data_IF_693839864553
#
_entry.id   IF_693839864553
#
_cell.length_a   1.000
_cell.length_b   1.000
_cell.length_c   1.000
_cell.angle_alpha   90.00
_cell.angle_beta   90.00
_cell.angle_gamma   90.00
#
_symmetry.space_group_name_H-M   'P 1'
#
loop_
_entity.id
_entity.type
_entity.pdbx_description
1 polymer ?
#
# COMPACT_ATOMS: atom_id res chain seq x y z
N UNK A 1 3.22 4.71 24.81
CA UNK A 1 3.28 5.90 23.93
C UNK A 1 4.81 6.28 23.65
N UNK A 2 5.54 6.38 22.64
CA UNK A 2 7.10 6.69 22.16
C UNK A 2 7.05 7.81 21.65
N UNK A 3 7.14 8.54 22.52
CA UNK A 3 7.44 10.26 21.78
C UNK A 3 8.76 10.71 21.70
N UNK A 4 9.61 9.35 20.58
CA UNK A 4 10.93 10.20 20.72
C UNK A 4 11.47 10.12 19.32
N UNK A 5 12.30 10.98 18.60
CA UNK A 5 13.08 10.70 17.13
C UNK A 5 13.85 10.19 17.04
N UNK A 6 14.78 9.20 18.01
CA UNK A 6 15.60 8.52 18.01
C UNK A 6 16.00 7.70 19.36
N UNK A 7 17.20 6.52 18.95
CA UNK A 7 16.79 5.62 19.75
C UNK A 7 18.59 5.30 20.37
N UNK A 8 18.88 4.44 21.62
CA UNK A 8 20.60 4.76 21.75
C UNK A 8 20.74 3.39 21.30
N UNK A 9 21.81 3.21 20.28
CA UNK A 9 22.27 2.91 19.83
C UNK A 9 23.52 2.08 20.94
N UNK A 10 23.87 0.62 20.84
CA UNK A 10 25.05 0.31 21.80
C UNK A 10 26.38 0.50 20.58
N UNK A 11 26.60 0.28 19.56
CA UNK A 11 27.48 0.65 18.68
C UNK A 11 26.87 0.87 17.03
N UNK A 12 27.57 1.31 16.67
CA UNK A 12 27.66 2.18 15.27
C UNK A 12 27.09 0.26 14.30
N UNK A 13 25.44 0.89 13.97
CA UNK A 13 25.02 -0.19 13.42
C UNK A 13 24.58 -1.09 13.73
N UNK A 14 24.55 -1.24 15.32
CA UNK A 14 23.85 -2.27 16.05
C UNK A 14 22.87 -1.45 17.18
N UNK A 15 21.54 -1.67 16.43
CA UNK A 15 20.18 -1.38 17.20
C UNK A 15 19.79 -2.65 17.69
N UNK A 16 18.74 -2.11 18.48
CA UNK A 16 17.91 -3.50 18.97
C UNK A 16 16.37 -3.35 18.75
N UNK A 17 16.45 -3.23 17.42
CA UNK A 17 15.50 -2.80 16.38
C UNK A 17 14.46 -1.64 15.94
N UNK A 18 15.51 -0.86 16.83
CA UNK A 18 14.75 0.43 16.22
C UNK A 18 16.57 1.66 16.17
N UNK A 19 16.11 2.36 15.67
CA UNK A 19 17.00 3.38 15.58
C UNK A 19 16.63 4.76 15.29
N UNK A 20 15.67 5.08 14.63
CA UNK A 20 14.59 6.49 14.19
C UNK A 20 13.07 5.99 13.55
N UNK A 21 12.87 6.67 14.05
CA UNK A 21 10.99 7.16 14.54
C UNK A 21 10.29 6.72 12.91
N UNK A 22 11.11 7.83 12.76
CA UNK A 22 10.10 7.48 11.08
C UNK A 22 10.39 5.69 10.54
N UNK A 23 11.50 5.22 10.74
CA UNK A 23 11.67 3.85 10.44
C UNK A 23 10.93 2.97 10.96
N UNK A 24 10.91 2.63 12.13
CA UNK A 24 10.35 2.18 13.13
C UNK A 24 10.16 2.59 14.51
N UNK A 25 9.13 2.77 14.95
CA UNK A 25 8.47 2.86 16.17
C UNK A 25 7.76 2.32 17.32
N UNK A 26 8.30 1.83 18.57
CA UNK A 26 7.60 0.30 18.85
C UNK A 26 6.13 0.70 18.88
N UNK A 27 5.78 1.93 19.25
CA UNK A 27 4.02 2.35 19.44
C UNK A 27 3.27 1.71 18.08
N UNK A 28 3.85 2.82 16.83
CA UNK A 28 3.35 1.87 15.47
C UNK A 28 3.61 0.65 15.22
N UNK A 29 4.78 -0.02 15.64
CA UNK A 29 4.73 -1.45 15.05
C UNK A 29 3.12 -2.23 15.87
N UNK A 30 3.25 -1.83 17.14
CA UNK A 30 2.06 -2.71 17.99
C UNK A 30 0.87 -2.20 17.59
N UNK A 31 0.42 -1.48 16.87
CA UNK A 31 -0.61 -0.70 16.38
C UNK A 31 -0.85 -1.53 14.77
N UNK A 32 0.67 -1.65 14.11
CA UNK A 32 0.22 -2.17 13.05
C UNK A 32 0.25 -4.05 13.02
N UNK A 33 0.82 -4.61 14.28
CA UNK A 33 0.53 -5.81 14.05
C UNK A 33 -0.76 -6.30 14.95
N UNK A 34 -1.41 -5.61 15.62
CA UNK A 34 -3.02 -5.60 15.58
C UNK A 34 -3.70 -5.39 14.51
N UNK A 35 -3.53 -4.40 14.07
CA UNK A 35 -4.44 -4.10 12.51
C UNK A 35 -4.16 -5.50 11.47
N UNK A 36 -2.84 -6.05 11.27
CA UNK A 36 -3.19 -7.23 10.82
C UNK A 36 -2.94 -8.16 11.16
N UNK A 37 -3.42 -8.72 12.88
CA UNK A 37 -4.19 -9.42 13.13
C UNK A 37 -5.52 -9.38 12.95
N UNK A 38 -6.13 -7.92 13.22
CA UNK A 38 -7.86 -7.93 12.47
C UNK A 38 -7.92 -7.86 11.24
N UNK A 39 -7.49 -7.79 10.22
CA UNK A 39 -7.49 -8.33 8.72
C UNK A 39 -7.26 -9.65 8.69
N UNK A 40 -7.06 -10.03 9.50
CA UNK A 40 -6.12 -11.65 8.74
C UNK A 40 -4.76 -11.28 7.84
N UNK A 41 -4.25 -10.23 8.35
CA UNK A 41 -2.84 -9.50 6.97
C UNK A 41 -1.75 -10.27 7.88
N UNK A 42 -1.06 -10.64 6.95
CA UNK A 42 0.45 -11.14 7.14
C UNK A 42 1.05 -9.81 8.07
N UNK A 43 1.01 -8.66 7.58
CA UNK A 43 1.87 -7.20 7.56
C UNK A 43 0.65 -6.04 7.80
N UNK A 44 0.96 -5.21 8.30
CA UNK A 44 0.50 -4.39 7.93
C UNK A 44 1.51 -2.89 8.77
N UNK A 45 1.20 -1.57 7.91
CA UNK A 45 1.81 -0.43 7.57
C UNK A 45 0.81 0.89 8.07
N UNK A 46 1.24 1.93 9.02
CA UNK A 46 0.80 2.58 9.26
C UNK A 46 1.18 3.96 8.87
N UNK A 47 0.42 5.00 8.28
CA UNK A 47 0.44 6.03 7.43
C UNK A 47 -0.09 7.13 8.32
N UNK A 48 0.86 8.65 7.86
CA UNK A 48 0.24 9.68 8.44
C UNK A 48 -1.14 9.96 7.81
N UNK A 49 -1.93 9.47 6.89
CA UNK A 49 -3.59 9.30 6.50
C UNK A 49 -3.95 8.44 5.50
N UNK A 50 -4.89 7.97 4.84
CA UNK A 50 -4.98 7.18 3.91
C UNK A 50 -4.67 7.70 2.47
N UNK A 51 -4.59 9.16 2.25
CA UNK A 51 -3.54 9.22 0.94
C UNK A 51 -2.67 8.74 0.91
N UNK A 52 -1.63 9.02 1.56
CA UNK A 52 -0.03 9.12 2.01
C UNK A 52 -0.12 7.26 1.87
N UNK A 53 -0.83 6.40 2.54
CA UNK A 53 -1.35 5.01 2.03
C UNK A 53 -1.08 4.90 0.63
N UNK A 54 -2.41 5.36 0.19
CA UNK A 54 -2.60 5.14 -1.46
C UNK A 54 -1.08 5.77 -2.16
N UNK A 55 -0.70 7.00 -2.00
CA UNK A 55 0.55 7.49 -2.88
C UNK A 55 1.47 6.44 -2.64
N UNK A 56 1.84 5.40 -1.31
CA UNK A 56 2.97 4.80 -1.05
C UNK A 56 2.75 3.82 -1.98
N UNK A 57 1.43 3.04 -2.03
CA UNK A 57 1.11 2.24 -3.08
C UNK A 57 1.44 2.31 -4.61
N UNK A 58 1.32 3.37 -4.66
CA UNK A 58 1.43 4.05 -6.62
C UNK A 58 2.88 4.00 -6.58
N UNK A 59 3.86 4.21 -5.88
CA UNK A 59 5.36 4.65 -6.06
C UNK A 59 5.84 2.97 -6.19
N UNK A 60 4.84 1.96 -6.20
CA UNK A 60 5.48 0.62 -6.25
C UNK A 60 5.38 0.52 -7.84
N UNK A 61 4.37 0.76 -8.71
CA UNK A 61 3.91 0.93 -10.27
C UNK A 61 5.10 1.83 -11.08
N UNK A 62 5.17 0.93 -11.81
CA UNK A 62 6.36 1.81 -12.87
C UNK A 62 5.50 2.45 -14.21
N UNK A 63 6.81 3.32 -15.00
CA UNK A 63 5.99 3.82 -15.72
C UNK A 63 5.46 3.09 -16.68
N UNK A 64 4.31 2.76 -17.63
CA UNK A 64 3.93 1.64 -18.60
C UNK A 64 2.79 0.59 -18.00
N UNK A 65 2.82 0.71 -16.55
CA UNK A 65 1.77 -0.13 -15.80
C UNK A 65 0.24 0.37 -15.82
N UNK A 66 -0.80 -0.33 -15.77
CA UNK A 66 -1.70 -0.34 -15.53
C UNK A 66 -2.92 -0.01 -14.29
N UNK A 67 -3.60 0.81 -13.87
CA UNK A 67 -4.27 0.65 -12.65
C UNK A 67 -5.74 0.46 -12.83
N UNK A 68 -6.13 -0.44 -12.17
CA UNK A 68 -7.78 -0.56 -12.47
C UNK A 68 -8.30 0.01 -11.37
N UNK A 69 -9.31 0.81 -11.35
CA UNK A 69 -10.14 1.60 -9.70
C UNK A 69 -11.69 2.03 -10.23
N UNK A 70 -12.43 1.27 -8.80
CA UNK A 70 -13.61 1.69 -9.06
C UNK A 70 -14.02 3.29 -9.18
N UNK A 71 -15.26 3.60 -10.00
CA UNK A 71 -15.67 4.55 -10.39
C UNK A 71 -16.17 5.94 -9.02
N UNK A 72 -15.99 5.34 -7.89
CA UNK A 72 -16.38 6.05 -6.75
C UNK A 72 -15.06 6.37 -5.71
N UNK A 73 -13.69 6.04 -6.44
CA UNK A 73 -12.74 6.50 -5.36
C UNK A 73 -12.36 7.94 -5.33
N UNK A 74 -13.03 8.17 -4.59
CA UNK A 74 -12.85 10.38 -4.84
C UNK A 74 -11.65 10.80 -4.78
N UNK A 75 -10.78 10.47 -3.61
CA UNK A 75 -9.65 11.48 -3.12
C UNK A 75 -8.45 10.48 -4.08
N UNK A 76 -8.36 9.78 -5.37
CA UNK A 76 -7.17 9.26 -5.69
C UNK A 76 -6.93 9.92 -7.10
N UNK A 77 -8.04 10.35 -8.12
CA UNK A 77 -8.06 10.89 -9.10
C UNK A 77 -7.23 11.87 -9.86
N UNK A 78 -7.15 13.05 -9.32
CA UNK A 78 -6.42 14.62 -9.51
C UNK A 78 -4.79 14.04 -9.44
N UNK A 79 -4.44 12.72 -8.66
CA UNK A 79 -3.00 13.26 -8.50
C UNK A 79 -2.21 11.60 -9.23
N UNK A 80 -2.96 10.53 -9.28
CA UNK A 80 -2.31 9.69 -10.36
C UNK A 80 -2.56 10.11 -11.66
N UNK A 81 -3.42 10.49 -12.31
CA UNK A 81 -3.71 11.03 -13.56
C UNK A 81 -2.53 11.71 -14.19
N UNK A 82 -2.01 13.10 -13.51
CA UNK A 82 -0.98 13.78 -13.28
C UNK A 82 0.51 13.37 -13.55
N UNK A 83 0.76 12.56 -12.83
CA UNK A 83 2.14 12.23 -12.14
C UNK A 83 2.27 10.63 -12.80
N UNK A 84 1.87 9.94 -12.98
CA UNK A 84 1.87 9.09 -13.97
C UNK A 84 1.06 8.60 -15.20
N UNK A 85 2.26 8.71 -16.46
CA UNK A 85 1.25 8.18 -17.74
C UNK A 85 0.17 7.19 -17.32
N UNK A 86 -0.28 6.68 -16.58
CA UNK A 86 -0.89 5.37 -16.50
C UNK A 86 -2.71 5.37 -16.85
N UNK A 87 -2.75 4.46 -17.75
CA UNK A 87 -4.00 4.41 -18.07
C UNK A 87 -5.01 3.82 -17.31
N UNK A 88 -6.22 4.85 -17.11
CA UNK A 88 -6.89 4.16 -15.60
C UNK A 88 -7.99 3.50 -16.57
N UNK A 89 -8.43 2.11 -16.50
CA UNK A 89 -9.60 1.79 -16.62
C UNK A 89 -10.67 1.62 -15.43
N UNK A 90 -11.63 2.56 -15.83
CA UNK A 90 -12.89 2.14 -14.30
C UNK A 90 -13.86 1.09 -14.75
N UNK A 91 -13.93 0.11 -13.62
CA UNK A 91 -14.98 -0.53 -14.02
C UNK A 91 -15.60 -0.84 -12.76
N UNK A 92 -17.54 -0.95 -13.46
CA UNK A 92 -18.59 -0.81 -11.84
C UNK A 92 -18.22 -1.76 -11.30
N UNK A 93 -18.37 -1.34 -10.08
CA UNK A 93 -18.60 -3.19 -8.73
C UNK A 93 -18.59 -4.10 -9.34
N UNK A 94 -20.21 -3.86 -9.57
CA UNK A 94 -21.04 -5.26 -10.51
C UNK A 94 -20.04 -5.99 -11.53
N UNK A 95 -19.11 -5.20 -12.58
CA UNK A 95 -18.78 -6.14 -13.59
C UNK A 95 -17.24 -6.52 -13.12
N UNK A 96 -16.57 -6.29 -12.04
CA UNK A 96 -15.41 -6.30 -11.94
C UNK A 96 -14.82 -7.83 -11.85
N UNK A 97 -16.36 -9.05 -11.66
CA UNK A 97 -15.89 -10.25 -11.46
C UNK A 97 -15.73 -10.92 -13.19
N UNK A 98 -16.53 -10.11 -14.09
CA UNK A 98 -16.86 -10.38 -15.93
C UNK A 98 -14.97 -10.12 -16.03
N UNK A 99 -14.46 -8.72 -15.80
CA UNK A 99 -13.44 -8.13 -16.08
C UNK A 99 -12.45 -9.15 -15.70
N UNK A 100 -12.24 -9.46 -14.52
CA UNK A 100 -11.18 -10.50 -13.97
C UNK A 100 -11.27 -11.48 -14.62
N UNK A 101 -12.12 -12.19 -15.19
CA UNK A 101 -12.27 -13.45 -15.89
C UNK A 101 -11.56 -13.18 -17.42
N UNK A 102 -11.79 -12.26 -17.98
CA UNK A 102 -11.61 -11.90 -18.99
C UNK A 102 -9.94 -11.72 -19.18
N UNK A 103 -9.60 -10.80 -18.04
CA UNK A 103 -7.86 -10.48 -17.47
C UNK A 103 -7.19 -12.08 -17.75
N UNK A 104 -7.69 -12.75 -16.50
CA UNK A 104 -7.43 -14.66 -16.62
C UNK A 104 -7.28 -15.09 -17.54
N UNK A 105 -8.38 -14.66 -18.96
CA UNK A 105 -8.47 -15.36 -20.21
C UNK A 105 -6.94 -14.41 -21.07
N UNK A 106 -6.99 -13.85 -20.94
CA UNK A 106 -6.13 -12.68 -22.11
C UNK A 106 -4.76 -13.22 -21.29
N UNK A 107 -4.47 -13.34 -20.10
CA UNK A 107 -2.90 -13.86 -19.67
C UNK A 107 -2.71 -15.16 -19.46
N UNK A 108 -3.46 -16.09 -20.03
CA UNK A 108 -3.08 -17.78 -20.52
C UNK A 108 -3.11 -18.68 -19.61
N UNK A 109 -3.09 -18.17 -18.21
CA UNK A 109 -3.07 -18.91 -16.92
C UNK A 109 -4.22 -19.79 -16.68
N UNK A 110 -3.94 -20.90 -16.89
CA UNK A 110 -4.74 -21.99 -17.02
C UNK A 110 -5.38 -22.16 -15.65
N UNK A 111 -6.51 -22.26 -15.72
CA UNK A 111 -7.06 -22.43 -14.26
C UNK A 111 -7.00 -24.08 -13.71
N UNK A 112 -5.92 -23.87 -12.68
CA UNK A 112 -6.05 -25.53 -12.04
C UNK A 112 -7.01 -25.55 -10.93
#
# INVERSE_FOLDING_TARGET
>A
MHQTATYVLEEVGKDKGFDYTRSANPTRQMMEEHLAALDSGKYGVAYSSGMAAVDSCLKLLKSGDHVICSDDVTAVYPDISTRFWLIMIYILPMWIRLFLRILKLQSGQKQK
#
